data_IF_208498350352
#
_entry.id   IF_208498350352
#
_cell.length_a   1.000
_cell.length_b   1.000
_cell.length_c   1.000
_cell.angle_alpha   90.00
_cell.angle_beta   90.00
_cell.angle_gamma   90.00
#
_symmetry.space_group_name_H-M   'P 1'
#
loop_
_entity.id
_entity.type
_entity.pdbx_description
1 polymer ?
#
# COMPACT_ATOMS: atom_id res chain seq x y z
N UNK A 1 20.02 -13.34 -0.89
CA UNK A 1 21.06 -12.45 -0.09
C UNK A 1 21.35 -11.81 -1.19
N UNK A 2 21.94 -11.78 -2.39
CA UNK A 2 22.04 -11.12 -3.23
C UNK A 2 21.67 -9.76 -3.59
N UNK A 3 20.39 -9.97 -3.53
CA UNK A 3 19.42 -8.76 -4.30
C UNK A 3 19.42 -7.77 -3.17
N UNK A 4 19.53 -8.00 -2.21
CA UNK A 4 19.32 -7.08 -0.90
C UNK A 4 20.62 -6.95 -0.72
N UNK A 5 21.63 -6.84 -1.22
CA UNK A 5 23.40 -6.28 -0.85
C UNK A 5 22.95 -5.00 -2.39
N UNK A 6 22.59 -5.89 -3.60
CA UNK A 6 22.31 -4.70 -4.66
C UNK A 6 21.44 -3.63 -4.18
N UNK A 7 20.30 -3.93 -3.58
CA UNK A 7 19.71 -2.32 -3.01
C UNK A 7 20.41 -1.48 -1.67
N UNK A 8 20.80 -2.18 -1.13
CA UNK A 8 21.41 -1.54 0.15
C UNK A 8 22.51 -0.31 -0.67
N UNK A 9 23.22 -1.40 -1.57
CA UNK A 9 24.92 -0.54 -2.42
C UNK A 9 23.85 0.43 -3.48
N UNK A 10 22.66 0.21 -3.81
CA UNK A 10 21.61 1.57 -4.85
C UNK A 10 20.82 2.47 -3.94
N UNK A 11 21.04 1.87 -2.49
CA UNK A 11 20.49 3.18 -1.26
C UNK A 11 21.67 3.49 -1.04
N UNK A 12 23.16 3.59 -0.69
CA UNK A 12 24.22 4.02 -0.67
C UNK A 12 24.30 5.07 -1.81
N UNK A 13 23.78 4.94 -2.99
CA UNK A 13 23.89 5.77 -4.04
C UNK A 13 23.08 6.98 -3.98
N UNK A 14 22.03 6.82 -3.55
CA UNK A 14 20.67 8.31 -3.24
C UNK A 14 21.10 8.72 -1.82
N UNK A 15 21.41 7.89 -1.12
CA UNK A 15 21.84 8.36 0.63
C UNK A 15 23.34 8.53 0.72
N UNK A 16 24.06 8.76 0.26
CA UNK A 16 25.44 8.53 0.17
C UNK A 16 26.49 9.30 1.60
N UNK A 17 25.59 10.12 2.43
CA UNK A 17 26.07 10.67 3.73
C UNK A 17 24.85 9.84 4.77
N UNK A 18 24.19 9.18 4.27
CA UNK A 18 23.57 8.59 5.58
C UNK A 18 23.57 7.15 6.04
N UNK A 19 24.02 6.96 6.84
CA UNK A 19 24.38 5.10 7.71
C UNK A 19 22.92 5.06 7.81
N UNK A 20 22.75 4.00 7.90
CA UNK A 20 21.29 3.35 7.62
C UNK A 20 21.48 1.77 7.95
N UNK A 21 20.60 0.92 8.92
CA UNK A 21 20.07 -0.45 8.87
C UNK A 21 18.88 -0.91 7.97
N UNK A 22 19.03 -1.39 7.37
CA UNK A 22 18.06 -2.25 6.69
C UNK A 22 17.45 -4.06 6.99
N UNK A 23 16.18 -3.72 7.16
CA UNK A 23 15.28 -4.54 8.08
C UNK A 23 14.74 -5.29 7.05
N UNK A 24 14.29 -6.33 7.16
CA UNK A 24 13.43 -7.15 6.59
C UNK A 24 11.71 -6.67 6.67
N UNK A 25 11.01 -5.87 6.37
CA UNK A 25 9.50 -5.21 6.85
C UNK A 25 8.51 -6.59 6.20
N UNK A 26 8.27 -6.53 5.01
CA UNK A 26 7.35 -7.47 4.64
C UNK A 26 7.31 -8.38 3.02
N UNK A 27 6.72 -8.99 2.64
CA UNK A 27 6.89 -9.78 1.32
C UNK A 27 5.28 -9.73 1.22
N UNK A 28 5.46 -9.46 -0.30
CA UNK A 28 3.72 -9.64 -1.02
C UNK A 28 3.27 -11.14 -1.55
N UNK A 29 2.35 -11.28 -1.91
CA UNK A 29 1.96 -13.12 -2.32
C UNK A 29 2.79 -12.57 -3.91
N UNK A 30 3.03 -11.76 -4.55
CA UNK A 30 3.64 -11.89 -5.14
C UNK A 30 5.25 -11.55 -5.01
N UNK A 31 6.27 -11.27 -6.17
CA UNK A 31 7.91 -11.57 -6.25
C UNK A 31 8.64 -10.15 -5.45
N UNK A 32 7.26 -9.38 -4.80
CA UNK A 32 7.88 -8.43 -4.19
C UNK A 32 8.05 -8.36 -2.74
N UNK A 33 9.05 -7.59 -2.30
CA UNK A 33 9.88 -7.69 -0.81
C UNK A 33 9.77 -6.22 -0.56
N UNK A 34 9.65 -5.94 0.92
CA UNK A 34 9.62 -4.87 1.53
C UNK A 34 10.96 -4.90 2.44
N UNK A 35 11.67 -3.62 2.54
CA UNK A 35 12.46 -3.54 3.47
C UNK A 35 12.33 -2.19 4.48
N UNK A 36 13.16 -2.12 5.29
CA UNK A 36 12.98 -0.76 6.57
C UNK A 36 14.05 -0.37 6.23
N UNK A 37 14.54 0.31 5.42
CA UNK A 37 15.98 1.51 5.86
C UNK A 37 16.02 2.60 7.01
N UNK A 38 16.06 2.23 8.25
CA UNK A 38 16.31 3.52 8.89
C UNK A 38 17.42 3.68 9.22
N UNK A 39 17.64 5.34 9.23
CA UNK A 39 18.95 6.05 9.96
C UNK A 39 19.34 6.24 10.77
N UNK A 40 20.47 6.45 10.87
CA UNK A 40 21.25 6.61 12.08
C UNK A 40 21.05 8.15 12.79
N UNK A 41 20.56 9.08 11.91
CA UNK A 41 20.48 10.66 11.86
C UNK A 41 18.54 10.34 12.60
N UNK A 42 17.75 9.61 12.10
CA UNK A 42 16.56 9.55 12.76
C UNK A 42 16.04 9.29 10.80
N UNK A 43 14.58 8.89 11.51
CA UNK A 43 13.45 8.39 10.41
C UNK A 43 13.77 7.35 9.47
N UNK A 44 13.05 6.80 8.21
CA UNK A 44 12.75 5.83 7.80
C UNK A 44 12.15 5.95 6.57
N UNK A 45 12.65 4.95 5.50
CA UNK A 45 11.99 4.82 4.62
C UNK A 45 11.75 3.60 4.17
N UNK A 46 10.67 3.03 3.35
CA UNK A 46 10.47 1.51 2.65
C UNK A 46 11.27 1.74 1.23
N UNK A 47 11.91 0.48 1.43
CA UNK A 47 12.39 -0.04 0.18
C UNK A 47 11.72 -1.53 -0.60
N UNK A 48 10.78 -0.94 -1.52
CA UNK A 48 10.22 -2.13 -2.41
C UNK A 48 11.64 -2.53 -3.29
N UNK A 49 11.55 -4.02 -3.22
CA UNK A 49 12.34 -4.80 -4.43
C UNK A 49 11.60 -5.98 -4.67
N UNK A 50 11.52 -5.48 -6.05
CA UNK A 50 10.65 -5.86 -7.51
C UNK A 50 11.79 -6.53 -8.63
N UNK A 51 11.82 -7.95 -8.31
CA UNK A 51 12.93 -8.21 -9.61
C UNK A 51 12.73 -8.44 -10.76
N UNK A 52 12.80 -7.42 -12.16
CA UNK A 52 12.86 -7.03 -12.94
C UNK A 52 12.47 -8.67 -13.82
N UNK A 53 13.25 -10.00 -13.26
CA UNK A 53 13.14 -10.79 -14.11
C UNK A 53 11.72 -11.57 -14.26
N UNK A 54 10.99 -11.39 -13.22
CA UNK A 54 9.49 -11.52 -12.69
C UNK A 54 8.68 -10.32 -12.31
N UNK A 55 9.00 -9.19 -12.51
CA UNK A 55 7.72 -8.21 -12.63
C UNK A 55 8.04 -6.83 -12.65
N UNK A 56 7.38 -6.34 -13.49
CA UNK A 56 7.68 -4.69 -14.03
C UNK A 56 7.25 -3.71 -12.59
N UNK A 57 7.93 -2.40 -12.19
CA UNK A 57 7.44 -1.52 -11.21
C UNK A 57 6.89 -0.39 -11.88
N UNK A 58 6.82 -0.52 -13.37
CA UNK A 58 6.25 0.40 -14.17
C UNK A 58 4.79 1.07 -13.90
N UNK A 59 4.02 -0.25 -13.79
CA UNK A 59 2.77 -0.39 -13.27
C UNK A 59 2.33 0.24 -12.25
N UNK A 60 3.16 -0.14 -11.04
CA UNK A 60 3.25 0.27 -9.65
C UNK A 60 3.26 1.70 -9.84
N UNK A 61 4.17 2.77 -10.23
CA UNK A 61 4.80 3.91 -10.55
C UNK A 61 3.45 4.58 -11.37
N UNK A 62 2.99 3.53 -12.53
CA UNK A 62 1.71 4.62 -12.86
C UNK A 62 0.63 4.73 -11.74
N UNK A 63 0.27 3.33 -11.23
CA UNK A 63 -1.01 3.78 -10.10
C UNK A 63 -0.62 4.17 -8.86
N UNK A 64 0.25 4.75 -8.70
CA UNK A 64 0.56 5.26 -7.56
C UNK A 64 0.19 7.11 -7.61
N UNK A 65 0.71 7.69 -8.90
CA UNK A 65 0.29 8.55 -9.51
C UNK A 65 -1.16 9.33 -9.41
N UNK A 66 -2.48 8.01 -9.52
CA UNK A 66 -3.49 8.27 -9.77
C UNK A 66 -4.14 8.35 -8.43
N UNK A 67 -3.63 7.64 -7.22
CA UNK A 67 -3.97 8.36 -6.32
C UNK A 67 -3.40 9.56 -4.85
N UNK A 68 -2.72 10.13 -5.91
CA UNK A 68 -2.44 11.71 -5.59
C UNK A 68 -3.92 12.66 -4.42
N UNK A 69 -4.88 12.19 -4.75
CA UNK A 69 -6.03 12.74 -3.71
C UNK A 69 -6.09 12.19 -2.54
N UNK A 70 -5.58 10.55 -2.16
CA UNK A 70 -5.36 10.25 -1.23
C UNK A 70 -4.21 9.56 -0.51
N UNK A 71 -4.19 9.32 0.86
CA UNK A 71 -2.65 9.34 1.86
C UNK A 71 -2.31 8.35 1.12
N UNK A 72 -1.57 7.94 0.20
CA UNK A 72 -0.81 6.89 0.15
C UNK A 72 0.85 7.17 0.10
N UNK A 73 1.54 5.83 -0.04
CA UNK A 73 2.90 5.89 0.35
C UNK A 73 3.57 6.77 -0.59
N UNK A 74 4.26 7.87 -0.79
CA UNK A 74 4.91 8.76 -1.94
C UNK A 74 5.86 7.61 -2.15
N UNK A 75 6.30 8.13 -3.13
CA UNK A 75 7.50 7.02 -4.37
C UNK A 75 8.43 8.20 -4.03
N UNK A 76 9.62 8.55 -3.76
CA UNK A 76 10.88 9.13 -3.46
C UNK A 76 11.74 8.92 -4.40
N UNK A 77 12.10 7.87 -4.87
CA UNK A 77 13.08 7.04 -5.83
C UNK A 77 12.69 6.21 -6.09
N UNK A 78 12.73 5.66 -7.77
CA UNK A 78 12.38 4.92 -8.24
C UNK A 78 13.47 4.22 -9.43
N UNK A 79 13.90 2.97 -9.94
CA UNK A 79 14.82 2.67 -10.27
C UNK A 79 13.88 1.52 -11.02
N UNK A 80 13.57 1.33 -12.25
CA UNK A 80 13.09 0.44 -13.13
C UNK A 80 13.81 -0.82 -13.91
N UNK A 81 15.31 -0.30 -13.97
CA UNK A 81 15.57 -1.82 -14.37
C UNK A 81 16.23 -2.31 -13.49
N UNK A 82 16.58 -1.92 -12.59
CA UNK A 82 17.18 -2.86 -11.27
C UNK A 82 15.74 -3.12 -10.26
N UNK A 83 14.09 -2.52 -10.67
CA UNK A 83 12.87 -2.77 -10.17
C UNK A 83 13.15 -2.75 -8.28
N UNK A 84 13.97 -1.40 -7.89
CA UNK A 84 13.96 -0.57 -6.95
C UNK A 84 12.70 0.14 -6.68
N UNK A 85 12.26 0.57 -5.61
CA UNK A 85 11.69 1.87 -5.52
C UNK A 85 11.68 2.27 -4.13
N UNK A 86 11.97 3.35 -3.60
CA UNK A 86 12.26 3.94 -2.32
C UNK A 86 10.98 4.87 -2.46
N UNK A 87 9.87 4.33 -0.92
CA UNK A 87 8.71 5.02 -0.75
C UNK A 87 8.60 5.69 0.72
N UNK A 88 8.30 7.02 0.69
CA UNK A 88 8.15 7.59 2.53
C UNK A 88 7.53 5.99 3.89
N UNK A 89 8.07 6.08 4.61
CA UNK A 89 7.20 5.37 6.00
C UNK A 89 6.16 5.68 6.66
N UNK A 90 5.19 5.36 6.14
CA UNK A 90 3.70 5.48 6.76
C UNK A 90 3.43 5.22 7.90
N UNK A 91 5.09 4.48 9.05
CA UNK A 91 5.38 3.57 10.11
C UNK A 91 4.64 2.12 9.85
N UNK A 92 4.38 1.39 11.40
CA UNK A 92 3.66 -0.17 11.59
C UNK A 92 2.49 -0.29 12.04
N UNK A 93 1.76 1.50 12.50
CA UNK A 93 0.35 0.60 12.89
C UNK A 93 -0.47 0.35 11.84
N UNK A 94 -1.06 -0.89 11.70
CA UNK A 94 -2.03 -1.05 10.50
C UNK A 94 -3.76 -0.38 10.80
N UNK A 95 -4.44 -0.36 9.99
CA UNK A 95 -5.77 0.17 10.59
C UNK A 95 -6.49 -0.71 11.67
N UNK A 96 -6.29 -2.34 11.19
CA UNK A 96 -6.57 -3.42 11.99
C UNK A 96 -5.96 -3.17 13.59
N UNK A 97 -4.31 -3.09 13.82
CA UNK A 97 -3.77 -3.22 14.88
C UNK A 97 -4.31 -1.82 15.36
N UNK A 98 -4.65 -0.83 14.71
CA UNK A 98 -5.51 0.71 16.12
C UNK A 98 -6.72 0.16 16.12
N UNK A 99 -7.09 -0.56 15.21
CA UNK A 99 -8.76 -0.92 15.57
C UNK A 99 -9.09 -2.26 16.88
N UNK A 100 -7.76 -2.65 16.94
CA UNK A 100 -7.63 -3.37 18.09
C UNK A 100 -7.22 -2.83 19.24
N UNK A 101 -6.47 -2.17 19.11
CA UNK A 101 -5.94 -1.59 20.64
C UNK A 101 -6.74 -0.43 20.94
N UNK A 102 -7.71 0.31 20.05
CA UNK A 102 -8.61 1.28 20.44
C UNK A 102 -10.09 0.43 21.56
N UNK A 103 -10.22 1.01 22.81
CA UNK A 103 -11.15 0.72 23.20
C UNK A 103 -12.82 1.43 23.08
N UNK A 104 -13.96 1.08 23.00
CA UNK A 104 -15.14 1.35 22.66
C UNK A 104 -15.23 1.87 21.53
N UNK A 105 -16.99 1.82 21.32
CA UNK A 105 -17.68 2.00 20.21
C UNK A 105 -17.32 4.05 19.53
N UNK A 106 -17.25 4.51 20.39
CA UNK A 106 -16.76 5.93 19.55
C UNK A 106 -15.37 6.10 19.19
N UNK A 107 -14.31 5.22 19.82
CA UNK A 107 -13.15 5.30 18.80
C UNK A 107 -13.03 4.41 17.64
N UNK A 108 -13.86 3.41 17.43
CA UNK A 108 -14.14 2.53 16.72
C UNK A 108 -14.44 3.14 15.70
N UNK A 109 -15.70 3.88 16.17
CA UNK A 109 -16.12 4.95 15.06
C UNK A 109 -15.38 5.65 14.23
N UNK A 110 -14.69 6.58 15.31
CA UNK A 110 -13.98 7.78 14.76
C UNK A 110 -13.17 7.13 13.39
N UNK A 111 -12.42 6.09 13.99
CA UNK A 111 -11.33 5.22 12.96
C UNK A 111 -11.97 4.68 11.85
N UNK A 112 -13.46 4.52 11.29
CA UNK A 112 -14.18 3.83 10.54
C UNK A 112 -14.73 5.18 9.55
N UNK A 113 -14.48 6.03 9.99
CA UNK A 113 -15.31 7.86 9.66
C UNK A 113 -13.91 7.93 8.75
N UNK A 114 -12.95 8.22 9.52
CA UNK A 114 -11.67 8.49 8.60
C UNK A 114 -11.10 7.47 7.88
N UNK A 115 -11.66 6.49 7.69
CA UNK A 115 -11.35 4.85 6.41
C UNK A 115 -12.53 5.39 5.37
N UNK A 116 -13.59 5.59 5.55
CA UNK A 116 -14.55 6.19 4.72
C UNK A 116 -14.36 7.59 4.14
N UNK A 117 -13.95 8.26 4.83
CA UNK A 117 -13.46 9.60 4.38
C UNK A 117 -12.58 9.60 3.06
N UNK A 118 -11.81 8.70 2.93
CA UNK A 118 -10.48 8.29 2.55
C UNK A 118 -11.34 7.55 1.01
N UNK A 119 -12.16 6.56 1.21
CA UNK A 119 -12.76 5.93 -0.06
C UNK A 119 -13.70 6.92 -0.97
N UNK A 120 -14.13 7.87 0.00
CA UNK A 120 -15.43 8.93 -0.80
C UNK A 120 -14.39 10.04 -1.58
N UNK A 121 -13.25 10.52 -1.18
CA UNK A 121 -12.21 11.09 -1.96
C UNK A 121 -11.51 10.45 -2.89
N UNK A 122 -10.92 9.36 -2.76
CA UNK A 122 -10.09 8.35 -3.91
C UNK A 122 -11.88 8.10 -4.59
N UNK A 123 -13.20 7.85 -4.73
CA UNK A 123 -14.23 7.83 -6.06
C UNK A 123 -14.07 9.07 -6.31
N UNK A 124 -13.99 10.00 -6.08
CA UNK A 124 -14.27 11.51 -6.31
C UNK A 124 -12.85 11.88 -7.49
N UNK A 125 -11.99 11.19 -7.01
CA UNK A 125 -10.54 11.40 -7.81
C UNK A 125 -10.57 10.19 -8.53
N UNK A 126 -11.70 9.38 -9.01
CA UNK A 126 -11.33 8.15 -10.23
C UNK A 126 -11.85 8.59 -11.25
N UNK A 127 -10.54 8.60 -12.52
CA UNK A 127 -10.69 8.94 -13.54
C UNK A 127 -12.01 8.25 -14.38
N UNK A 128 -13.47 8.02 -14.84
CA UNK A 128 -13.61 7.17 -15.56
C UNK A 128 -12.99 7.13 -17.10
N UNK A 129 -12.48 5.35 -17.51
CA UNK A 129 -12.14 4.68 -18.06
C UNK A 129 -10.56 4.74 -18.44
N UNK A 130 -9.93 5.14 -16.90
CA UNK A 130 -8.39 4.48 -16.06
C UNK A 130 -8.51 3.09 -16.49
N UNK A 131 -8.92 2.34 -15.83
CA UNK A 131 -8.87 0.88 -15.90
C UNK A 131 -10.26 0.26 -17.14
N UNK A 132 -9.55 0.13 -18.10
CA UNK A 132 -10.13 -0.29 -19.17
C UNK A 132 -10.94 -1.44 -19.35
N UNK A 133 -10.72 -2.30 -18.45
CA UNK A 133 -11.38 -3.07 -17.60
C UNK A 133 -12.22 -3.76 -16.59
N UNK A 134 -12.38 -2.35 -16.31
CA UNK A 134 -13.19 -1.95 -14.74
C UNK A 134 -14.55 -1.52 -15.52
N UNK A 135 -15.74 -1.77 -16.34
CA UNK A 135 -17.18 -1.69 -16.67
C UNK A 135 -17.37 -1.80 -15.23
N UNK A 136 -18.61 -0.20 -15.29
CA UNK A 136 -19.24 -0.69 -14.14
C UNK A 136 -20.29 -2.22 -13.98
N UNK A 137 -20.47 -2.76 -15.00
CA UNK A 137 -21.30 -3.98 -15.18
C UNK A 137 -20.03 -5.26 -14.50
N UNK A 138 -19.29 -5.05 -14.16
CA UNK A 138 -18.06 -6.15 -14.05
C UNK A 138 -18.27 -5.95 -12.59
N UNK A 139 -18.51 -4.43 -11.58
CA UNK A 139 -18.53 -4.22 -10.45
C UNK A 139 -20.20 -4.72 -10.22
N UNK A 140 -20.90 -3.87 -10.87
CA UNK A 140 -22.22 -4.57 -10.27
C UNK A 140 -22.14 -6.07 -10.39
N UNK A 141 -21.63 -6.92 -11.42
CA UNK A 141 -21.59 -8.53 -11.15
C UNK A 141 -20.94 -9.08 -10.20
N UNK A 142 -20.05 -8.31 -9.19
CA UNK A 142 -19.50 -8.51 -8.13
C UNK A 142 -20.28 -8.12 -7.00
N UNK A 143 -20.99 -7.43 -6.80
CA UNK A 143 -22.38 -6.63 -6.04
C UNK A 143 -23.28 -7.23 -5.57
N UNK A 144 -23.55 -7.74 -6.68
CA UNK A 144 -24.90 -8.95 -7.19
C UNK A 144 -24.37 -9.94 -6.41
N UNK A 145 -23.51 -10.54 -6.56
CA UNK A 145 -23.00 -11.77 -5.70
C UNK A 145 -23.21 -11.74 -4.50
N UNK A 146 -22.61 -10.86 -4.29
CA UNK A 146 -22.55 -10.30 -2.53
C UNK A 146 -24.03 -10.43 -2.24
N UNK A 147 -24.62 -9.72 -2.82
CA UNK A 147 -26.20 -9.33 -1.97
C UNK A 147 -27.15 -10.57 -1.85
N UNK A 148 -26.87 -11.91 -2.83
CA UNK A 148 -27.66 -13.15 -2.61
C UNK A 148 -27.36 -13.85 -1.93
N UNK A 149 -26.04 -13.74 -0.58
CA UNK A 149 -25.60 -14.45 -0.08
C UNK A 149 -25.96 -13.90 1.22
N UNK A 150 -26.25 -12.67 1.29
CA UNK A 150 -26.64 -11.99 2.46
C UNK A 150 -28.25 -12.26 3.11
N UNK A 151 -29.14 -12.51 2.30
CA UNK A 151 -30.42 -12.27 2.73
C UNK A 151 -31.32 -13.40 3.43
N UNK A 152 -30.14 -14.33 3.81
CA UNK A 152 -31.21 -15.76 4.66
C UNK A 152 -29.73 -15.59 5.77
N UNK A 153 -30.13 -14.95 6.79
CA UNK A 153 -29.69 -15.09 8.13
C UNK A 153 -30.30 -14.14 9.16
N UNK A 154 -31.49 -14.29 9.36
CA UNK A 154 -32.71 -14.07 10.26
C UNK A 154 -31.21 -13.82 11.51
N UNK A 155 -30.92 -12.65 12.14
CA UNK A 155 -30.96 -12.13 13.26
C UNK A 155 -32.19 -12.65 14.49
N UNK A 156 -32.10 -13.27 14.99
CA UNK A 156 -33.21 -14.05 16.04
C UNK A 156 -32.93 -12.62 17.18
N UNK A 157 -33.69 -11.73 17.31
CA UNK A 157 -33.68 -11.33 18.79
C UNK A 157 -34.19 -12.49 19.66
N UNK A 158 -33.18 -12.19 20.27
CA UNK A 158 -33.74 -12.59 22.21
C UNK A 158 -32.61 -11.62 22.98
#
# INVERSE_FOLDING_TARGET
MQRQTELKNWLQTIYPERDFDLSFAAADADFRRYFRATFSDGGSVVCMDAPPDKMSVAPYLKVQKLFDMVNVPQILHADTDLGFVVLNDLGNTTFLTAMLQEQGETAHKALLLEAIGELVELQKGAVKGFCPNMTVKRCCAKSTCSRNGLSQKNWGAN
#
